data_IF_504173573907
#
_entry.id   IF_504173573907
#
_cell.length_a   1.000
_cell.length_b   1.000
_cell.length_c   1.000
_cell.angle_alpha   90.00
_cell.angle_beta   90.00
_cell.angle_gamma   90.00
#
_symmetry.space_group_name_H-M   'P 1'
#
loop_
_entity.id
_entity.type
_entity.pdbx_description
1 polymer ?
#
# COMPACT_ATOMS: atom_id res chain seq x y z
N UNK A 1 -5.79 9.51 -2.34
CA UNK A 1 -6.74 9.51 -3.33
C UNK A 1 -7.94 9.11 -3.26
N UNK A 2 -9.47 9.09 -3.63
CA UNK A 2 -10.35 9.10 -2.67
C UNK A 2 -11.19 8.40 -3.98
N UNK A 3 -10.47 8.11 -5.35
CA UNK A 3 -11.15 7.52 -6.18
C UNK A 3 -9.90 6.79 -6.93
N UNK A 4 -10.94 5.33 -7.86
CA UNK A 4 -9.95 4.93 -8.79
C UNK A 4 -9.70 5.70 -9.99
N UNK A 5 -10.58 6.64 -10.68
CA UNK A 5 -10.10 7.41 -11.96
C UNK A 5 -8.77 8.01 -11.78
N UNK A 6 -8.78 8.53 -10.10
CA UNK A 6 -7.52 10.02 -9.72
C UNK A 6 -6.58 9.10 -9.42
N UNK A 7 -6.52 8.12 -8.96
CA UNK A 7 -5.44 6.98 -8.86
C UNK A 7 -4.73 6.50 -10.04
N UNK A 8 -5.60 5.82 -10.86
CA UNK A 8 -5.03 4.89 -12.31
C UNK A 8 -4.91 6.09 -13.46
N UNK A 9 -5.37 7.67 -12.99
CA UNK A 9 -4.50 8.36 -13.96
C UNK A 9 -3.18 8.89 -13.37
N UNK A 10 -3.00 9.02 -12.11
CA UNK A 10 -1.82 9.04 -11.68
C UNK A 10 -0.31 8.25 -11.72
N UNK A 11 -1.22 6.66 -11.65
CA UNK A 11 -0.28 5.65 -11.93
C UNK A 11 0.54 5.66 -13.42
N UNK A 12 -0.60 5.75 -13.97
CA UNK A 12 -0.20 6.46 -16.00
C UNK A 12 0.66 7.45 -16.17
N UNK A 13 0.74 8.22 -15.37
CA UNK A 13 1.67 9.45 -15.24
C UNK A 13 2.97 9.40 -14.83
N UNK A 14 2.97 8.32 -13.99
CA UNK A 14 4.53 7.61 -13.24
C UNK A 14 4.75 6.55 -14.17
N UNK A 15 4.08 6.32 -15.46
CA UNK A 15 4.75 4.86 -16.53
C UNK A 15 4.35 3.41 -15.42
N UNK A 16 3.88 3.60 -14.29
CA UNK A 16 3.27 2.70 -13.32
C UNK A 16 2.32 1.39 -13.63
N UNK A 17 2.36 0.98 -14.86
CA UNK A 17 1.56 0.16 -15.22
C UNK A 17 1.01 -1.42 -15.31
N UNK A 18 2.19 -2.08 -14.31
CA UNK A 18 2.02 -3.40 -14.10
C UNK A 18 2.56 -3.49 -12.59
N UNK A 19 1.28 -4.78 -11.74
CA UNK A 19 1.61 -4.33 -10.59
C UNK A 19 1.12 -5.61 -9.65
N UNK A 20 1.01 -5.92 -8.84
CA UNK A 20 0.41 -6.54 -7.97
C UNK A 20 -1.08 -6.18 -7.45
N UNK A 21 -2.01 -6.68 -6.99
CA UNK A 21 -3.64 -6.58 -7.13
C UNK A 21 -3.83 -7.62 -6.14
N UNK A 22 -4.35 -7.04 -4.52
CA UNK A 22 -4.85 -8.35 -4.09
C UNK A 22 -6.13 -8.64 -4.33
N UNK A 23 -6.08 -10.21 -4.74
CA UNK A 23 -7.39 -10.32 -5.05
C UNK A 23 -8.76 -9.94 -4.61
N UNK A 24 -9.10 -9.80 -3.40
CA UNK A 24 -10.33 -9.11 -2.92
C UNK A 24 -10.87 -7.53 -3.54
N UNK A 25 -9.60 -6.58 -4.28
CA UNK A 25 -9.84 -5.58 -4.63
C UNK A 25 -9.45 -5.29 -6.02
N UNK A 26 -9.13 -6.50 -6.98
CA UNK A 26 -8.77 -7.00 -8.26
C UNK A 26 -10.16 -6.13 -9.09
N UNK A 27 -11.48 -5.99 -8.62
CA UNK A 27 -12.47 -5.22 -9.27
C UNK A 27 -12.33 -3.91 -9.49
N UNK A 28 -11.62 -3.28 -8.67
CA UNK A 28 -11.45 -2.16 -8.19
C UNK A 28 -10.40 -1.46 -9.84
N UNK A 29 -9.40 -2.84 -10.28
CA UNK A 29 -8.69 -2.74 -11.62
C UNK A 29 -9.40 -2.95 -12.90
N UNK A 30 -10.26 -3.59 -12.83
CA UNK A 30 -10.85 -4.78 -13.92
C UNK A 30 -11.20 -3.41 -14.75
N UNK A 31 -10.72 -3.68 -16.26
CA UNK A 31 -11.23 -3.21 -17.36
C UNK A 31 -10.44 -1.51 -17.35
N UNK A 32 -9.72 -0.84 -16.52
CA UNK A 32 -8.66 -0.09 -16.56
C UNK A 32 -8.06 -0.42 -18.02
N UNK A 33 -8.28 0.57 -18.96
CA UNK A 33 -7.15 0.76 -20.11
C UNK A 33 -5.72 0.95 -19.37
N UNK A 34 -4.85 0.11 -20.10
CA UNK A 34 -3.61 0.19 -19.85
C UNK A 34 -2.90 -0.02 -18.56
N UNK A 35 -4.07 -0.27 -17.25
CA UNK A 35 -3.37 -0.75 -16.37
C UNK A 35 -3.38 -2.54 -16.23
N UNK A 36 -2.62 -3.33 -15.80
CA UNK A 36 -2.46 -4.69 -15.58
C UNK A 36 -1.75 -5.06 -14.78
N UNK A 37 -2.27 -6.25 -14.08
CA UNK A 37 -1.78 -6.85 -12.65
C UNK A 37 -2.18 -8.21 -11.78
N UNK A 38 -1.17 -8.68 -11.52
CA UNK A 38 -1.37 -10.37 -10.99
C UNK A 38 -2.01 -9.86 -9.73
N UNK A 39 -2.71 -11.09 -9.53
CA UNK A 39 -3.19 -11.20 -8.25
C UNK A 39 -2.62 -12.26 -7.32
N UNK A 40 -1.37 -12.66 -7.43
CA UNK A 40 -0.72 -14.00 -7.14
C UNK A 40 0.40 -13.21 -7.03
N UNK A 41 1.12 -12.99 -5.97
CA UNK A 41 2.32 -12.62 -5.82
C UNK A 41 3.12 -12.99 -6.16
N UNK A 42 4.23 -13.38 -7.56
CA UNK A 42 5.33 -13.68 -8.03
C UNK A 42 6.77 -13.42 -7.67
N UNK A 43 7.43 -13.86 -6.38
CA UNK A 43 8.56 -13.71 -6.00
C UNK A 43 9.72 -13.77 -7.10
N UNK A 44 10.05 -14.24 -8.28
CA UNK A 44 10.26 -14.00 -8.84
C UNK A 44 10.19 -13.10 -10.16
N UNK A 45 8.95 -12.13 -9.87
CA UNK A 45 8.58 -11.08 -11.04
C UNK A 45 8.57 -9.92 -9.77
N UNK A 46 9.30 -9.80 -8.83
CA UNK A 46 9.40 -8.62 -7.91
C UNK A 46 9.79 -7.25 -8.29
N UNK A 47 10.80 -7.65 -8.98
CA UNK A 47 11.01 -6.48 -10.02
C UNK A 47 10.39 -5.85 -11.39
N UNK A 48 9.34 -6.86 -11.34
CA UNK A 48 8.69 -6.27 -12.56
C UNK A 48 7.05 -5.38 -11.87
N UNK A 49 6.76 -5.51 -11.05
CA UNK A 49 5.82 -5.02 -10.33
C UNK A 49 6.05 -3.87 -9.68
N UNK A 50 6.04 -2.60 -10.84
CA UNK A 50 6.11 -1.37 -10.40
C UNK A 50 4.88 -0.77 -9.19
N UNK A 51 3.91 -0.92 -9.25
CA UNK A 51 2.98 -1.25 -8.37
C UNK A 51 2.58 -2.41 -7.15
N UNK A 52 1.69 -1.82 -6.24
CA UNK A 52 1.54 -2.94 -5.16
C UNK A 52 0.09 -2.42 -4.55
N UNK A 53 -1.06 -2.98 -4.75
CA UNK A 53 -2.72 -2.55 -4.30
C UNK A 53 -2.95 -3.61 -3.31
N UNK A 54 -2.70 -3.13 -2.22
CA UNK A 54 -3.48 -4.16 -1.27
C UNK A 54 -4.07 -3.09 0.07
N UNK A 55 -5.31 -4.84 0.72
CA UNK A 55 -6.32 -3.27 1.92
C UNK A 55 -5.20 -3.35 2.66
N UNK A 56 -5.75 -2.38 3.54
CA UNK A 56 -4.86 -1.80 4.83
C UNK A 56 -6.07 -2.08 5.97
N UNK A 57 -5.44 -2.59 7.15
CA UNK A 57 -6.15 -2.85 8.28
C UNK A 57 -6.90 -1.40 8.98
N UNK A 58 -5.79 -0.10 9.25
CA UNK A 58 -6.54 0.93 9.42
C UNK A 58 -5.26 2.07 8.95
N UNK A 59 -5.65 3.33 9.42
CA UNK A 59 -4.75 4.41 8.98
C UNK A 59 -4.80 5.53 10.34
N UNK A 60 -3.92 5.72 10.68
CA UNK A 60 -4.04 6.38 11.91
C UNK A 60 -3.03 8.41 11.67
N UNK A 61 -4.51 8.78 11.81
CA UNK A 61 -4.52 9.90 11.40
C UNK A 61 -3.33 10.99 11.89
N UNK A 62 -2.97 11.03 12.85
CA UNK A 62 -2.01 11.93 13.59
C UNK A 62 -0.29 11.46 13.43
N UNK A 63 -0.32 10.42 12.80
CA UNK A 63 0.77 9.75 12.12
C UNK A 63 1.30 9.92 10.92
N UNK A 64 0.04 10.27 10.14
CA UNK A 64 0.33 9.75 8.47
C UNK A 64 0.40 8.21 8.34
N UNK A 65 0.21 7.18 9.06
CA UNK A 65 0.71 5.93 9.04
C UNK A 65 -0.63 5.05 8.46
N UNK A 66 0.35 4.09 7.79
CA UNK A 66 -0.61 2.47 7.26
C UNK A 66 -0.32 1.58 7.74
N UNK A 67 -1.36 0.79 8.74
CA UNK A 67 -1.51 -0.37 9.41
C UNK A 67 -1.90 -1.80 8.34
N UNK A 68 -0.99 -2.60 8.19
CA UNK A 68 -0.83 -3.52 7.42
C UNK A 68 -0.97 -4.98 8.75
N UNK A 69 -2.01 -6.11 8.56
CA UNK A 69 -2.13 -6.84 9.99
C UNK A 69 -2.35 -8.45 8.46
N UNK A 70 -1.29 -9.19 9.06
CA UNK A 70 -1.87 -10.46 7.88
C UNK A 70 -3.03 -11.31 7.60
N UNK A 71 -3.86 -10.88 8.69
CA UNK A 71 -5.33 -11.32 8.12
C UNK A 71 -6.05 -10.52 7.37
N UNK A 72 -5.53 -9.50 6.95
CA UNK A 72 -6.08 -8.81 6.28
C UNK A 72 -5.49 -8.19 4.85
N UNK A 73 -4.01 -8.19 4.96
CA UNK A 73 -3.26 -7.65 3.79
C UNK A 73 -2.83 -9.01 2.86
N UNK A 74 -3.35 -9.24 1.95
CA UNK A 74 -2.75 -10.74 1.24
C UNK A 74 -1.85 -11.35 1.00
N UNK A 75 -1.03 -10.04 0.48
CA UNK A 75 0.61 -10.26 0.57
C UNK A 75 1.57 -9.11 0.77
N UNK A 76 2.15 -9.63 1.72
CA UNK A 76 3.05 -8.71 2.82
C UNK A 76 3.92 -7.92 1.79
N UNK A 77 4.88 -8.92 0.72
CA UNK A 77 5.73 -8.52 0.05
C UNK A 77 4.99 -7.57 -1.35
N UNK A 78 3.55 -7.93 -1.93
CA UNK A 78 2.90 -7.51 -2.02
C UNK A 78 2.69 -5.75 -2.10
N UNK A 79 2.25 -5.57 -0.45
CA UNK A 79 2.79 -4.07 -0.09
C UNK A 79 3.86 -3.45 0.26
N UNK A 80 5.15 -4.45 0.43
CA UNK A 80 6.27 -3.33 0.83
C UNK A 80 7.66 -3.33 0.02
N UNK A 81 7.51 -4.79 -1.46
CA UNK A 81 8.40 -4.40 -2.47
C UNK A 81 8.26 -3.56 -3.05
N UNK A 82 7.16 -3.09 -3.88
CA UNK A 82 6.86 -2.58 -5.37
C UNK A 82 7.34 -1.12 -5.02
N UNK A 83 7.88 -0.37 -6.30
CA UNK A 83 8.14 0.93 -5.69
C UNK A 83 6.89 1.91 -5.30
N UNK A 84 5.52 1.72 -5.57
CA UNK A 84 4.66 2.58 -5.13
C UNK A 84 3.78 1.51 -4.28
N UNK A 85 3.16 1.57 -3.16
CA UNK A 85 2.33 1.02 -2.30
C UNK A 85 1.05 1.56 -2.02
N UNK A 86 0.03 1.12 -2.81
CA UNK A 86 -1.67 1.47 -2.72
C UNK A 86 -1.91 0.62 -1.62
N UNK A 87 -2.12 0.95 -0.48
CA UNK A 87 -3.19 0.83 0.81
C UNK A 87 -4.68 1.17 0.47
N UNK A 88 -5.33 0.48 0.35
CA UNK A 88 -6.71 0.86 0.09
C UNK A 88 -7.65 0.27 1.53
N UNK A 89 -7.86 1.73 1.93
CA UNK A 89 -8.34 1.76 2.61
C UNK A 89 -10.08 1.99 3.22
N UNK A 90 -10.99 1.35 4.20
CA UNK A 90 -12.13 2.18 4.51
C UNK A 90 -12.45 3.49 5.22
N UNK A 91 -13.38 4.34 4.87
CA UNK A 91 -13.02 5.73 5.76
C UNK A 91 -13.32 5.49 7.23
N UNK A 92 -14.19 4.42 7.70
CA UNK A 92 -14.60 3.91 8.58
C UNK A 92 -13.40 3.17 9.65
N UNK A 93 -12.20 3.09 8.96
CA UNK A 93 -11.21 2.28 9.34
C UNK A 93 -9.89 3.38 9.86
N UNK A 94 -10.33 4.46 10.02
CA UNK A 94 -9.50 5.77 9.82
C UNK A 94 -9.74 5.94 11.63
N UNK A 95 -8.29 5.71 12.40
CA UNK A 95 -8.37 6.05 13.62
C UNK A 95 -7.84 7.17 13.70
N UNK A 96 -8.31 8.08 14.85
CA UNK A 96 -7.76 8.99 15.56
C UNK A 96 -5.64 8.72 15.78
N UNK A 97 -5.52 7.77 16.44
CA UNK A 97 -4.15 7.69 16.99
C UNK A 97 -3.57 6.03 17.33
N UNK A 98 -2.46 6.00 17.87
CA UNK A 98 -1.56 4.80 17.68
C UNK A 98 -2.31 4.22 18.67
N UNK A 99 -2.46 4.65 20.01
CA UNK A 99 -3.37 3.92 21.14
C UNK A 99 -4.65 3.22 20.54
N UNK A 100 -5.69 4.03 19.56
CA UNK A 100 -6.78 3.62 19.26
C UNK A 100 -5.89 2.32 18.13
N UNK A 101 -5.62 2.47 17.25
CA UNK A 101 -4.89 1.16 16.63
C UNK A 101 -4.54 0.17 16.89
N UNK A 102 -3.93 0.31 18.36
CA UNK A 102 -3.18 -1.44 18.98
C UNK A 102 -4.92 -1.74 19.43
N UNK A 103 -6.09 -1.50 19.70
CA UNK A 103 -6.80 -2.10 20.60
C UNK A 103 -7.95 -2.64 19.52
N UNK A 104 -7.71 -2.82 17.70
CA UNK A 104 -7.55 -3.98 16.67
C UNK A 104 -7.27 -4.35 16.39
N UNK A 105 -6.11 -5.25 16.91
CA UNK A 105 -5.18 -5.80 16.49
C UNK A 105 -5.11 -7.13 16.92
N UNK A 106 -6.41 -7.31 17.68
CA UNK A 106 -6.41 -9.12 18.20
C UNK A 106 -5.08 -9.59 18.65
N UNK A 107 -5.19 -11.04 17.96
CA UNK A 107 -4.33 -11.96 18.16
C UNK A 107 -3.62 -11.77 16.94
N UNK A 108 -3.21 -11.05 16.13
CA UNK A 108 -2.28 -11.27 14.50
C UNK A 108 -1.37 -11.35 15.04
N UNK A 109 -0.84 -12.13 13.99
CA UNK A 109 0.81 -12.49 14.38
C UNK A 109 1.78 -11.82 13.97
N UNK A 110 1.73 -10.84 13.24
CA UNK A 110 2.45 -9.52 12.74
C UNK A 110 1.69 -8.29 12.08
N UNK A 111 2.59 -7.34 12.64
CA UNK A 111 1.48 -5.99 12.18
C UNK A 111 2.47 -5.19 11.73
N UNK A 112 2.42 -4.17 10.73
CA UNK A 112 3.50 -3.74 10.25
C UNK A 112 2.99 -2.20 10.47
N UNK A 113 3.75 -1.12 10.82
CA UNK A 113 3.11 0.24 10.70
C UNK A 113 4.00 1.15 9.69
N UNK A 114 3.43 1.38 8.36
CA UNK A 114 4.32 2.12 7.22
C UNK A 114 3.74 3.39 7.46
N UNK A 115 4.85 4.23 8.26
CA UNK A 115 5.14 5.44 8.56
C UNK A 115 5.58 6.64 7.61
N UNK A 116 5.05 7.51 6.64
CA UNK A 116 5.44 8.09 5.70
C UNK A 116 6.25 7.23 4.49
N UNK A 117 7.06 7.99 3.73
CA UNK A 117 7.67 7.73 2.82
C UNK A 117 8.93 7.07 3.07
N UNK A 118 9.85 5.94 2.91
CA UNK A 118 10.94 5.65 3.20
C UNK A 118 12.42 6.61 3.42
N UNK A 119 12.55 7.00 4.24
CA UNK A 119 13.96 7.71 4.00
C UNK A 119 14.84 7.56 4.65
N UNK A 120 16.37 7.31 4.43
CA UNK A 120 17.34 6.68 5.15
C UNK A 120 18.71 7.89 4.92
N UNK A 121 19.40 8.42 5.83
CA UNK A 121 20.39 9.06 5.70
C UNK A 121 21.55 7.80 5.47
N UNK A 122 22.64 8.31 4.67
CA UNK A 122 23.69 6.81 4.48
C UNK A 122 25.04 7.24 6.05
N UNK A 123 25.83 6.96 6.13
CA UNK A 123 26.65 7.17 7.62
C UNK A 123 27.47 8.34 6.75
N UNK A 124 27.47 8.64 5.42
CA UNK A 124 28.02 9.84 5.00
C UNK A 124 27.19 11.24 4.42
N UNK A 125 26.15 10.97 5.42
CA UNK A 125 24.82 11.79 5.48
C UNK A 125 24.48 11.78 3.79
N UNK A 126 24.50 11.09 3.28
CA UNK A 126 23.77 10.97 1.95
C UNK A 126 22.27 10.29 1.90
N UNK A 127 21.35 11.23 1.48
CA UNK A 127 20.13 11.01 1.32
C UNK A 127 19.75 10.23 0.44
N UNK A 128 18.91 8.43 0.71
CA UNK A 128 18.44 7.37 -0.13
C UNK A 128 16.98 7.37 0.13
N UNK A 129 16.55 7.26 -0.80
CA UNK A 129 14.88 7.43 -0.58
C UNK A 129 14.60 5.82 -1.38
N UNK A 130 13.37 5.06 -0.37
CA UNK A 130 12.78 3.41 -0.61
C UNK A 130 13.75 2.70 -0.66
N UNK A 131 15.10 2.49 0.29
CA UNK A 131 15.90 1.34 0.31
C UNK A 131 14.97 0.35 1.06
N UNK A 132 14.16 0.74 2.05
CA UNK A 132 13.71 -0.06 2.81
C UNK A 132 12.28 -0.18 3.10
N UNK A 133 11.33 -0.09 2.32
CA UNK A 133 10.15 -0.16 1.72
C UNK A 133 9.91 0.57 0.54
N UNK A 134 8.69 0.73 -0.19
CA UNK A 134 7.97 1.88 -0.93
C UNK A 134 8.98 3.17 -0.58
N UNK A 135 8.49 3.58 -2.25
CA UNK A 135 9.32 5.03 -2.60
C UNK A 135 8.18 5.97 -2.26
N UNK A 136 6.96 5.54 -2.81
CA UNK A 136 5.82 6.26 -2.71
C UNK A 136 4.77 5.03 -2.24
N UNK A 137 4.07 6.12 -1.06
CA UNK A 137 2.92 5.76 -0.10
C UNK A 137 2.17 5.73 -0.45
N UNK A 138 0.96 5.23 -0.88
CA UNK A 138 -0.49 6.27 -1.65
C UNK A 138 -1.44 5.09 -0.52
N UNK A 139 -2.71 6.39 0.07
CA UNK A 139 -3.69 6.10 0.65
C UNK A 139 -5.19 6.32 -0.39
N UNK A 140 -5.66 5.01 -0.78
CA UNK A 140 -6.70 5.07 -1.48
C UNK A 140 -8.15 4.87 -0.42
N UNK A 141 -8.49 5.94 0.19
CA UNK A 141 -9.92 6.27 0.62
C UNK A 141 -11.09 5.96 0.32
N UNK A 142 -11.64 5.08 0.31
CA UNK A 142 -13.13 4.69 0.16
C UNK A 142 -13.86 4.66 1.26
N UNK A 143 -15.63 5.12 0.75
CA UNK A 143 -16.13 4.82 1.57
C UNK A 143 -17.26 3.55 1.81
N UNK A 144 -16.61 2.82 1.59
CA UNK A 144 -16.82 0.98 1.24
C UNK A 144 -15.94 0.63 0.22
N UNK A 145 -15.40 -0.77 0.60
CA UNK A 145 -15.13 -1.78 -0.09
C UNK A 145 -15.23 -3.21 -0.26
#
# INVERSE_FOLDING_TARGET
YDSVDTLTAYLKEEGSTFGYCDPALAHLLEGVESITFDTEFDEARINDYTFGLTKASAGIAESGTIVLKDSVTSARLGALAPWIHIAVIEETDIVASIGEAIQGFGDDPSIIFATGPSKTADVEGILIEGVHGPGIQVALVLSHI
#
